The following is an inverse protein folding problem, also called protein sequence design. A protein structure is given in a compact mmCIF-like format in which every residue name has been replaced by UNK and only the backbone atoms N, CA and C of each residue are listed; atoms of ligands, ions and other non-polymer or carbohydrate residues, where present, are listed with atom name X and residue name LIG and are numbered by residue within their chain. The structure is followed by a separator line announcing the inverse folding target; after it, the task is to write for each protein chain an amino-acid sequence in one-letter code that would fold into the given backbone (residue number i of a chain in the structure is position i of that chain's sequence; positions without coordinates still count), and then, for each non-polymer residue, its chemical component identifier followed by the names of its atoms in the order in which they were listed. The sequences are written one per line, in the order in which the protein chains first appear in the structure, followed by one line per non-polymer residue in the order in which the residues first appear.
data_IF_577147615165
#
_entry.id   IF_577147615165
#
_cell.length_a   1.000
_cell.length_b   1.000
_cell.length_c   1.000
_cell.angle_alpha   90.00
_cell.angle_beta   90.00
_cell.angle_gamma   90.00
#
_symmetry.space_group_name_H-M   'P 1'
#
loop_
_entity.id
_entity.type
_entity.pdbx_description
1 polymer ?
#
# COMPACT_ATOMS: atom_id res chain seq x y z
N UNK A 1 20.97 -8.69 2.97
CA UNK A 1 20.75 -8.92 2.72
C UNK A 1 19.99 -8.93 3.04
N UNK A 2 19.75 -9.26 3.10
CA UNK A 2 19.47 -9.22 3.48
C UNK A 2 19.06 -10.04 3.28
N UNK A 3 19.38 -10.07 3.99
CA UNK A 3 18.85 -10.90 3.82
C UNK A 3 17.26 -11.31 3.54
N UNK A 4 17.68 -10.80 3.48
CA UNK A 4 16.55 -10.58 2.79
C UNK A 4 15.31 -10.18 3.54
N UNK A 5 14.26 -10.15 2.89
CA UNK A 5 12.95 -9.98 3.46
C UNK A 5 12.55 -11.24 3.30
N UNK A 6 11.63 -11.87 4.97
CA UNK A 6 10.69 -12.98 5.31
C UNK A 6 9.59 -13.08 3.57
N UNK A 7 9.40 -14.18 3.13
CA UNK A 7 8.33 -14.51 1.94
C UNK A 7 7.09 -13.69 2.53
N UNK A 8 6.75 -13.67 3.79
CA UNK A 8 4.94 -13.35 3.79
C UNK A 8 5.35 -11.25 3.98
N UNK A 9 6.52 -10.45 4.08
CA UNK A 9 6.67 -9.64 3.69
C UNK A 9 6.63 -8.72 2.22
N UNK A 10 7.88 -9.80 1.67
CA UNK A 10 7.68 -9.83 0.36
C UNK A 10 6.19 -9.95 -0.70
N UNK A 11 5.27 -10.12 0.05
CA UNK A 11 3.75 -10.27 -1.02
C UNK A 11 3.43 -9.35 -0.35
N UNK A 12 3.30 -8.87 1.42
CA UNK A 12 3.06 -7.96 1.22
C UNK A 12 3.32 -6.58 0.68
N UNK A 13 4.52 -6.33 0.53
CA UNK A 13 5.20 -5.24 -0.25
C UNK A 13 4.36 -5.28 -2.10
N UNK A 14 4.31 -6.35 -2.27
CA UNK A 14 3.62 -6.75 -3.77
C UNK A 14 2.35 -5.95 -3.67
N UNK A 15 1.41 -6.35 -2.68
CA UNK A 15 0.30 -5.85 -2.86
C UNK A 15 -0.17 -4.46 -2.53
N UNK A 16 1.03 -3.84 -1.60
CA UNK A 16 0.77 -2.79 -1.01
C UNK A 16 1.45 -1.69 -2.64
N UNK A 17 2.18 -2.51 -3.31
CA UNK A 17 2.45 -1.55 -4.79
C UNK A 17 1.19 -1.96 -5.81
N UNK A 18 0.88 -3.02 -5.71
CA UNK A 18 -0.29 -3.10 -6.52
C UNK A 18 -1.54 -2.44 -6.54
N UNK A 19 -1.87 -2.09 -5.17
CA UNK A 19 -2.49 -1.08 -4.53
C UNK A 19 -2.42 0.07 -4.89
N UNK A 20 -1.36 -0.06 -5.00
CA UNK A 20 -0.70 2.13 -5.51
C UNK A 20 -1.20 2.21 -6.57
N UNK A 21 -0.91 1.35 -7.51
CA UNK A 21 -1.06 1.30 -8.71
C UNK A 21 -2.06 1.26 -9.19
N UNK A 22 -3.11 0.74 -8.85
CA UNK A 22 -4.57 0.61 -9.28
C UNK A 22 -5.50 1.75 -8.41
N UNK A 23 -5.12 2.39 -7.57
CA UNK A 23 -5.65 3.57 -6.89
C UNK A 23 -5.07 4.87 -7.70
N UNK A 24 -4.35 4.87 -8.70
CA UNK A 24 -4.15 5.80 -9.67
C UNK A 24 -4.77 5.71 -11.05
N UNK A 25 -5.77 4.44 -10.88
CA UNK A 25 -6.52 4.55 -12.31
C UNK A 25 -7.85 4.65 -11.62
N UNK A 26 -8.52 4.39 -10.57
CA UNK A 26 -10.06 4.07 -9.95
C UNK A 26 -9.55 3.96 -8.59
N UNK A 27 -10.90 4.48 -7.68
CA UNK A 27 -10.89 5.04 -6.47
C UNK A 27 -11.04 3.83 -5.94
N UNK A 28 -10.50 3.51 -4.87
CA UNK A 28 -10.44 2.79 -3.67
C UNK A 28 -11.79 1.84 -3.41
N UNK A 29 -12.89 2.76 -3.28
CA UNK A 29 -14.38 1.43 -3.21
C UNK A 29 -14.56 0.73 -4.59
N UNK A 30 -13.85 0.93 -5.62
CA UNK A 30 -14.39 0.55 -6.72
C UNK A 30 -13.15 -1.04 -6.71
N UNK A 31 -12.15 -0.57 -6.16
CA UNK A 31 -11.04 -2.13 -6.36
C UNK A 31 -11.08 -3.11 -5.41
N UNK A 32 -11.20 -4.54 -5.84
CA UNK A 32 -11.55 -5.72 -5.05
C UNK A 32 -10.52 -6.13 -5.01
N UNK A 33 -10.81 -7.26 -3.86
CA UNK A 33 -9.42 -8.56 -3.51
C UNK A 33 -8.65 -9.18 -4.83
N UNK A 34 -10.14 -9.17 -5.87
CA UNK A 34 -9.47 -10.03 -7.08
C UNK A 34 -8.79 -8.70 -8.22
N UNK A 35 -8.73 -7.65 -7.83
CA UNK A 35 -8.05 -6.68 -8.70
C UNK A 35 -6.87 -6.77 -8.08
N UNK A 36 -6.67 -7.04 -6.61
CA UNK A 36 -5.35 -6.34 -6.39
C UNK A 36 -4.24 -7.73 -6.70
N UNK A 37 -5.03 -9.18 -6.50
CA UNK A 37 -4.23 -10.37 -6.39
C UNK A 37 -4.00 -10.84 -8.34
N UNK A 38 -4.80 -10.20 -9.07
CA UNK A 38 -4.77 -10.59 -10.70
C UNK A 38 -3.44 -9.45 -11.00
N UNK A 39 -3.29 -8.63 -10.51
CA UNK A 39 -2.23 -7.72 -10.62
C UNK A 39 -0.88 -7.76 -10.35
N UNK A 40 -0.88 -8.34 -8.67
CA UNK A 40 -0.01 -8.79 -8.51
C UNK A 40 0.61 -10.49 -8.35
N UNK A 41 -0.21 -11.36 -9.02
CA UNK A 41 0.11 -12.32 -9.39
C UNK A 41 0.33 -13.25 -8.09
N UNK A 42 -0.79 -13.41 -7.17
CA UNK A 42 -1.12 -13.97 -6.03
C UNK A 42 -2.22 -14.30 -6.26
N UNK A 43 -2.70 -15.52 -5.12
CA UNK A 43 -3.86 -15.95 -5.27
C UNK A 43 -5.00 -15.34 -3.73
N UNK A 44 -5.96 -15.91 -4.03
CA UNK A 44 -6.77 -14.97 -3.04
C UNK A 44 -6.70 -15.48 -1.46
N UNK A 45 -6.49 -16.40 -1.59
CA UNK A 45 -5.84 -17.51 -0.21
C UNK A 45 -4.37 -17.02 0.44
N UNK A 46 -3.70 -16.30 -0.46
CA UNK A 46 -2.74 -15.21 0.33
C UNK A 46 -2.96 -14.13 0.25
N UNK A 47 -3.59 -13.16 -0.14
CA UNK A 47 -4.51 -12.30 0.48
C UNK A 47 -5.04 -12.43 2.10
N UNK A 48 -5.88 -13.06 1.98
CA UNK A 48 -6.91 -13.48 3.20
C UNK A 48 -5.88 -14.32 4.30
N UNK A 49 -4.54 -14.27 4.13
CA UNK A 49 -3.50 -14.94 4.92
C UNK A 49 -2.89 -13.85 6.14
N UNK A 50 -3.22 -12.20 4.67
CA UNK A 50 -2.20 -11.53 5.59
C UNK A 50 -2.88 -10.50 5.87
N UNK A 51 -4.31 -10.20 4.88
CA UNK A 51 -4.77 -9.25 5.56
C UNK A 51 -6.63 -9.69 5.24
N UNK A 52 -7.32 -9.00 6.37
CA UNK A 52 -8.72 -9.33 6.37
C UNK A 52 -9.70 -8.96 5.30
N UNK A 53 -9.00 -7.34 4.94
CA UNK A 53 -9.73 -6.97 3.63
C UNK A 53 -9.37 -6.16 2.86
N UNK A 54 -9.38 -5.21 1.73
CA UNK A 54 -8.59 -4.42 1.34
C UNK A 54 -8.02 -2.79 2.12
N UNK A 55 -9.50 -2.93 3.42
CA UNK A 55 -9.04 -1.30 4.17
C UNK A 55 -7.58 -2.01 5.14
N UNK A 56 -7.53 -3.43 5.52
CA UNK A 56 -6.60 -3.59 5.98
C UNK A 56 -5.79 -3.59 6.31
N UNK A 57 -5.43 -3.79 4.25
CA UNK A 57 -4.11 -3.67 3.75
C UNK A 57 -4.03 -2.15 3.64
N UNK A 58 -4.41 -1.51 3.45
CA UNK A 58 -4.65 0.19 3.47
C UNK A 58 -3.88 0.74 4.37
N UNK A 59 -4.52 0.31 6.18
CA UNK A 59 -3.85 0.22 7.40
C UNK A 59 -2.70 0.17 7.83
N UNK A 60 -1.62 -0.94 6.58
CA UNK A 60 -1.00 -1.80 6.61
C UNK A 60 0.10 -0.40 6.20
N UNK A 61 -0.54 -0.10 4.98
CA UNK A 61 0.10 0.60 3.96
C UNK A 61 0.43 2.11 4.59
N UNK A 62 -0.45 2.60 5.14
CA UNK A 62 -0.03 4.19 6.26
C UNK A 62 0.81 3.38 7.57
N UNK A 63 0.59 2.54 8.01
CA UNK A 63 2.24 2.11 9.22
C UNK A 63 3.17 2.10 8.44
N UNK A 64 3.41 1.41 7.07
CA UNK A 64 4.79 1.46 6.77
C UNK A 64 4.91 2.54 6.18
N UNK A 65 3.98 3.50 5.69
CA UNK A 65 4.80 4.93 5.08
C UNK A 65 5.04 5.85 5.90
N UNK A 66 4.60 5.63 7.34
CA UNK A 66 5.10 6.30 8.34
C UNK A 66 5.80 6.03 8.89
N UNK A 67 5.91 4.77 9.24
CA UNK A 67 7.60 4.41 9.77
C UNK A 67 8.92 4.81 8.74
N UNK A 68 8.64 4.73 8.04
CA UNK A 68 9.47 5.36 6.60
C UNK A 68 9.82 6.68 7.04
N UNK A 69 8.96 7.29 6.91
CA UNK A 69 8.81 8.64 7.41
C UNK A 69 9.30 9.42 8.57
N UNK A 70 9.44 8.43 9.68
CA UNK A 70 10.08 8.60 10.67
C UNK A 70 11.60 8.50 11.07
N UNK A 71 11.87 7.52 9.89
CA UNK A 71 13.38 6.88 9.58
C UNK A 71 13.91 7.76 9.41
N UNK A 72 13.36 9.05 8.33
CA UNK A 72 13.99 10.08 7.50
C UNK A 72 14.13 9.79 5.87
N UNK A 73 13.05 8.64 5.41
CA UNK A 73 13.44 8.55 4.08
C UNK A 73 11.81 8.94 3.44
N UNK A 74 12.68 9.34 2.65
CA UNK A 74 12.05 10.12 1.03
C UNK A 74 11.05 9.30 0.61
N UNK A 75 11.15 7.91 0.61
CA UNK A 75 9.93 7.40 -0.56
C UNK A 75 8.40 7.27 -0.15
N UNK A 76 7.86 7.86 0.76
CA UNK A 76 7.20 8.33 1.03
C UNK A 76 6.09 9.59 0.00
N UNK A 77 7.37 10.84 -0.83
CA UNK A 77 7.22 11.14 -1.00
C UNK A 77 6.31 11.43 -2.71
N UNK A 78 5.97 10.18 -3.27
CA UNK A 78 5.23 9.70 -4.26
C UNK A 78 3.87 10.13 -3.93
N UNK A 79 3.25 9.36 -3.11
CA UNK A 79 1.86 9.22 -2.60
C UNK A 79 1.59 10.17 -1.37
N UNK A 80 2.06 10.58 -0.71
CA UNK A 80 2.16 10.87 0.30
C UNK A 80 2.30 12.96 0.16
N UNK A 81 2.96 13.07 -0.65
CA UNK A 81 2.81 14.33 -1.49
C UNK A 81 1.82 15.03 -1.21
N UNK A 82 0.90 14.63 -2.35
CA UNK A 82 -0.06 14.57 -2.67
C UNK A 82 -1.79 15.01 -1.99
N UNK A 83 -1.12 14.19 -0.66
CA UNK A 83 -2.34 14.48 0.80
C UNK A 83 -2.00 15.33 1.41
N UNK A 84 -0.43 16.31 1.64
CA UNK A 84 0.07 16.65 1.99
C UNK A 84 -0.20 18.29 1.20
N UNK A 85 -0.52 18.44 0.09
CA UNK A 85 -0.69 19.68 -0.85
C UNK A 85 -2.36 19.36 -0.58
N UNK A 86 -3.21 18.65 -0.64
CA UNK A 86 -4.17 18.74 -0.56
C UNK A 86 -4.74 19.27 1.07
N UNK A 87 -3.80 18.76 1.72
CA UNK A 87 -4.33 19.12 3.79
C UNK A 87 -4.03 20.72 3.49
N UNK A 88 -2.84 21.51 3.14
CA UNK A 88 -2.24 22.74 3.15
C UNK A 88 -2.97 23.35 2.44
N UNK A 89 -3.68 23.32 1.36
CA UNK A 89 -4.48 24.14 0.40
C UNK A 89 -6.03 24.19 1.35
N UNK A 90 -6.15 23.30 2.16
CA UNK A 90 -7.38 23.26 3.36
C UNK A 90 -7.26 24.20 4.26
N UNK A 91 -6.07 23.72 4.82
CA UNK A 91 -5.40 24.89 6.13
C UNK A 91 -5.38 26.74 5.45
N UNK A 92 -5.63 26.51 4.50
CA UNK A 92 -5.31 28.12 4.25
C UNK A 92 -6.39 28.51 3.36
#
# INVERSE_FOLDING_TARGET
MERGLPMSQMTKRALEASLKELLRHKPLDKITVSDLTDHCGVNRMTFYYHFKDIYDLVEWCCEEDAARALAGQKTYDTWQQGFLQIFEAVQQ
#
